data_IF_579253039442
#
_entry.id   IF_579253039442
#
_cell.length_a   1.000
_cell.length_b   1.000
_cell.length_c   1.000
_cell.angle_alpha   90.00
_cell.angle_beta   90.00
_cell.angle_gamma   90.00
#
_symmetry.space_group_name_H-M   'P 1'
#
loop_
_entity.id
_entity.type
_entity.pdbx_description
1 polymer ?
#
# COMPACT_ATOMS: atom_id res chain seq x y z
N UNK A 1 -1.41 10.88 6.87
CA UNK A 1 -2.83 10.43 7.41
C UNK A 1 -2.52 9.44 6.55
N UNK A 2 -3.46 8.09 7.53
CA UNK A 2 -2.88 7.01 6.66
C UNK A 2 -4.23 7.01 5.51
N UNK A 3 -4.20 6.49 4.39
CA UNK A 3 -4.78 6.24 3.29
C UNK A 3 -4.68 4.57 3.24
N UNK A 4 -5.64 4.03 2.66
CA UNK A 4 -6.19 2.46 2.87
C UNK A 4 -7.45 2.01 1.80
N UNK A 5 -6.19 0.95 0.95
CA UNK A 5 -7.39 0.24 0.06
C UNK A 5 -8.54 -0.25 0.94
N UNK A 6 -9.82 -0.66 0.41
CA UNK A 6 -10.87 -1.27 0.97
C UNK A 6 -10.91 -2.40 0.17
N UNK A 7 -11.08 -3.36 1.17
CA UNK A 7 -11.29 -4.95 0.17
C UNK A 7 -12.33 -5.58 0.94
N UNK A 8 -13.35 -6.45 -0.30
CA UNK A 8 -14.36 -7.21 0.77
C UNK A 8 -14.51 -8.09 1.34
N UNK A 9 -12.96 -8.85 2.25
CA UNK A 9 -12.54 -9.53 3.49
C UNK A 9 -11.88 -8.98 4.17
N UNK A 10 -11.68 -9.71 5.19
CA UNK A 10 -10.55 -9.41 6.47
C UNK A 10 -9.16 -10.02 6.14
N UNK A 11 -9.00 -10.93 5.65
CA UNK A 11 -7.80 -11.27 5.03
C UNK A 11 -7.72 -11.73 3.72
N UNK A 12 -6.10 -12.10 3.34
CA UNK A 12 -6.13 -12.34 2.28
C UNK A 12 -5.93 -11.42 0.77
N UNK A 13 -5.86 -9.49 1.98
CA UNK A 13 -6.00 -8.37 1.02
C UNK A 13 -5.46 -8.42 -0.10
N UNK A 14 -3.59 -8.61 -0.29
CA UNK A 14 -2.59 -8.65 -1.35
C UNK A 14 -3.21 -9.25 -2.07
N UNK A 15 -3.82 -10.76 -2.13
CA UNK A 15 -4.10 -11.40 -3.35
C UNK A 15 -4.87 -11.14 -3.82
N UNK A 16 -5.95 -10.64 -3.28
CA UNK A 16 -7.54 -10.16 -3.85
C UNK A 16 -6.77 -8.89 -4.72
N UNK A 17 -5.75 -8.30 -4.24
CA UNK A 17 -5.85 -6.60 -4.83
C UNK A 17 -5.67 -7.53 -6.22
N UNK A 18 -4.14 -7.88 -5.82
CA UNK A 18 -3.31 -8.51 -7.32
C UNK A 18 -4.15 -9.71 -8.09
N UNK A 19 -5.32 -10.12 -7.57
CA UNK A 19 -6.29 -11.07 -8.49
C UNK A 19 -7.44 -9.78 -9.54
N UNK A 20 -7.76 -8.79 -8.63
CA UNK A 20 -8.26 -8.42 -9.09
C UNK A 20 -8.02 -7.02 -9.86
N UNK A 21 -6.78 -6.54 -9.39
CA UNK A 21 -6.49 -5.42 -10.45
C UNK A 21 -5.23 -5.86 -11.42
N UNK A 22 -5.54 -6.00 -12.42
CA UNK A 22 -4.79 -6.29 -13.47
C UNK A 22 -2.68 -5.65 -13.47
N UNK A 23 -2.81 -4.36 -13.27
CA UNK A 23 -1.83 -3.91 -12.66
C UNK A 23 -1.36 -3.89 -11.30
N UNK A 24 -1.50 -4.29 -10.59
CA UNK A 24 -1.07 -5.04 -8.99
C UNK A 24 0.01 -6.07 -9.67
N UNK A 25 1.10 -5.85 -9.10
CA UNK A 25 2.40 -7.10 -8.77
C UNK A 25 2.56 -6.78 -7.30
N UNK A 26 2.37 -8.08 -6.54
CA UNK A 26 3.37 -8.41 -5.75
C UNK A 26 5.12 -8.13 -5.90
N UNK A 27 5.70 -8.14 -4.62
CA UNK A 27 7.09 -7.48 -4.91
C UNK A 27 7.41 -8.12 -3.73
N UNK A 28 8.91 -8.55 -3.48
CA UNK A 28 9.35 -8.33 -1.88
C UNK A 28 9.28 -6.76 -1.51
N UNK A 29 10.03 -6.51 0.15
CA UNK A 29 9.76 -5.24 0.53
C UNK A 29 11.35 -5.04 -0.67
N UNK A 30 10.81 -3.25 -0.99
CA UNK A 30 11.55 -2.63 -1.43
C UNK A 30 12.84 -2.10 -0.52
N UNK A 31 14.01 -1.66 -0.82
CA UNK A 31 14.44 -1.59 0.61
C UNK A 31 14.87 0.26 0.63
N UNK A 32 14.46 0.86 -0.03
CA UNK A 32 14.36 2.24 -0.13
C UNK A 32 13.02 2.80 -0.98
N UNK A 33 12.57 4.19 -0.10
CA UNK A 33 11.37 4.93 -0.89
C UNK A 33 11.46 4.79 -2.45
N UNK A 34 12.60 5.53 -3.15
CA UNK A 34 13.31 5.65 -4.66
C UNK A 34 13.39 4.26 -5.09
N UNK A 35 12.91 3.25 -4.68
CA UNK A 35 13.01 1.76 -5.74
C UNK A 35 11.38 1.34 -6.20
N UNK A 36 10.30 2.70 -5.61
CA UNK A 36 9.51 2.74 -5.84
C UNK A 36 9.45 2.94 -8.04
N UNK A 37 8.75 2.55 -8.42
CA UNK A 37 8.78 3.17 -9.72
C UNK A 37 7.99 3.95 -10.22
N UNK A 38 8.38 5.37 -10.65
CA UNK A 38 7.26 6.70 -11.42
C UNK A 38 6.03 6.30 -11.77
N UNK A 39 4.80 7.13 -11.37
CA UNK A 39 3.64 6.49 -11.86
C UNK A 39 3.29 5.22 -10.99
N UNK A 40 4.00 4.46 -9.74
CA UNK A 40 3.26 3.85 -8.74
C UNK A 40 3.05 4.20 -7.62
N UNK A 41 1.97 3.78 -6.78
CA UNK A 41 2.57 3.21 -5.46
C UNK A 41 2.70 2.29 -4.52
N UNK A 42 3.37 2.16 -3.73
CA UNK A 42 3.52 0.99 -2.66
C UNK A 42 2.30 0.94 -1.84
N UNK A 43 1.70 -0.26 -1.98
CA UNK A 43 0.70 -0.45 -1.12
C UNK A 43 1.36 -1.77 -0.24
N UNK A 44 1.23 -1.75 1.08
CA UNK A 44 1.56 -2.32 2.09
C UNK A 44 0.39 -2.78 2.74
N UNK A 45 0.64 -4.58 2.68
CA UNK A 45 -1.26 -4.82 3.29
C UNK A 45 -0.41 -5.81 4.48
N UNK A 46 -0.70 -4.55 5.67
CA UNK A 46 -0.27 -5.28 7.02
C UNK A 46 -1.33 -6.21 7.63
N UNK A 47 -0.79 -7.52 8.69
CA UNK A 47 -1.49 -8.30 8.89
C UNK A 47 -1.72 -7.62 10.40
N UNK A 48 -2.88 -7.84 11.21
CA UNK A 48 -3.37 -7.44 12.30
C UNK A 48 -3.95 -8.41 13.44
N UNK A 49 -3.75 -9.68 12.40
CA UNK A 49 -4.23 -10.79 13.41
C UNK A 49 -5.61 -11.11 12.68
N UNK A 50 -6.62 -10.32 13.26
CA UNK A 50 -8.25 -10.71 12.78
C UNK A 50 -8.04 -10.15 11.89
N UNK A 51 -7.60 -9.41 11.00
CA UNK A 51 -7.65 -8.15 9.59
C UNK A 51 -6.41 -8.26 8.89
N UNK A 52 -6.21 -7.37 7.80
CA UNK A 52 -5.37 -6.92 7.17
C UNK A 52 -5.73 -5.15 7.24
N UNK A 53 -4.69 -4.38 6.73
CA UNK A 53 -5.11 -3.34 6.11
C UNK A 53 -3.77 -2.75 5.08
N UNK A 54 -4.41 -2.90 4.55
CA UNK A 54 -3.94 -2.36 3.25
C UNK A 54 -3.67 -0.91 2.68
N UNK A 55 -2.64 0.25 3.36
CA UNK A 55 -2.07 1.20 3.41
C UNK A 55 -0.96 1.42 2.12
N UNK A 56 -1.29 2.86 1.63
CA UNK A 56 -0.93 3.44 0.74
C UNK A 56 0.46 4.05 1.14
N UNK A 57 1.89 4.10 0.75
CA UNK A 57 2.82 4.77 1.13
C UNK A 57 3.15 5.80 0.00
N UNK A 58 2.19 6.68 0.29
CA UNK A 58 2.32 7.61 -0.64
C UNK A 58 3.63 8.77 -0.44
N UNK A 59 3.94 8.87 0.72
CA UNK A 59 5.29 9.50 1.03
C UNK A 59 6.33 8.67 1.98
N UNK A 60 7.54 9.61 2.11
CA UNK A 60 8.91 8.50 2.21
C UNK A 60 9.09 7.83 3.98
N UNK A 61 7.97 9.48 4.53
CA UNK A 61 7.17 8.87 6.13
C UNK A 61 6.69 7.60 6.53
N UNK A 62 5.83 7.67 5.37
CA UNK A 62 4.65 6.36 5.49
C UNK A 62 5.27 5.22 5.14
N UNK A 63 6.37 5.19 3.63
CA UNK A 63 6.78 4.11 4.22
C UNK A 63 7.79 3.72 5.25
N UNK A 64 8.38 4.29 5.48
CA UNK A 64 9.53 4.40 7.15
C UNK A 64 8.64 3.94 7.93
N UNK A 65 7.72 4.28 8.39
CA UNK A 65 6.49 3.82 9.43
C UNK A 65 6.57 2.54 9.07
N UNK A 66 6.28 2.00 7.83
CA UNK A 66 5.57 0.31 8.05
C UNK A 66 6.74 -0.64 7.69
N UNK A 67 8.19 -0.14 7.03
CA UNK A 67 9.17 -1.16 6.89
C UNK A 67 10.10 -0.67 7.40
N UNK A 68 10.40 0.12 8.16
CA UNK A 68 11.77 0.52 8.86
C UNK A 68 11.56 0.88 10.44
N UNK A 69 9.87 0.56 10.98
CA UNK A 69 9.77 0.82 12.26
C UNK A 69 10.51 -0.34 13.37
N UNK A 70 11.34 -0.59 14.17
CA UNK A 70 11.35 -1.74 14.65
C UNK A 70 10.63 -2.32 15.49
N UNK A 71 9.53 -1.87 16.40
CA UNK A 71 8.83 -1.81 17.03
C UNK A 71 7.36 -2.35 16.22
N UNK A 72 7.67 -2.61 15.02
CA UNK A 72 6.31 -3.37 14.49
C UNK A 72 6.28 -4.26 13.78
N UNK A 73 6.44 -5.32 13.96
CA UNK A 73 6.60 -6.93 14.26
C UNK A 73 5.67 -7.50 13.21
N UNK A 74 4.28 -6.82 12.94
CA UNK A 74 3.22 -7.42 12.28
C UNK A 74 3.79 -7.88 10.73
N UNK A 75 3.50 -8.90 10.26
CA UNK A 75 3.57 -9.47 8.89
C UNK A 75 3.22 -8.61 7.91
N UNK A 76 3.99 -8.44 6.77
CA UNK A 76 3.68 -7.55 6.31
C UNK A 76 4.33 -8.04 4.52
N UNK A 77 2.89 -7.46 3.56
CA UNK A 77 3.11 -8.19 1.60
C UNK A 77 3.22 -6.63 1.30
N UNK A 78 3.86 -6.68 -0.53
CA UNK A 78 4.05 -5.76 -0.78
C UNK A 78 3.45 -5.43 -2.02
N UNK A 79 2.95 -4.78 -2.46
CA UNK A 79 2.38 -4.43 -3.56
C UNK A 79 3.16 -3.04 -4.56
N UNK A 80 3.19 -3.46 -6.49
CA UNK A 80 3.37 -2.45 -6.37
C UNK A 80 1.93 -2.18 -7.34
N UNK A 81 1.33 -0.89 -7.35
CA UNK A 81 0.21 -0.30 -7.95
C UNK A 81 0.03 0.85 -8.79
N UNK A 82 -0.75 0.78 -9.94
CA UNK A 82 -0.54 2.50 -10.58
C UNK A 82 -1.26 3.51 -9.88
N UNK A 83 -0.15 4.80 -9.84
CA UNK A 83 -1.29 5.40 -9.46
C UNK A 83 -2.94 6.08 -9.62
N UNK A 84 -3.12 5.80 -10.69
CA UNK A 84 -4.79 5.61 -11.76
C UNK A 84 -4.99 4.70 -11.04
N UNK A 85 -5.03 3.27 -10.55
CA UNK A 85 -6.08 2.60 -10.22
C UNK A 85 -5.96 2.85 -8.76
N UNK A 86 -4.91 3.46 -7.85
CA UNK A 86 -4.91 3.72 -6.27
C UNK A 86 -5.28 5.04 -6.25
N UNK A 87 -5.68 5.95 -7.21
CA UNK A 87 -6.84 7.02 -6.97
C UNK A 87 -8.41 6.59 -6.97
N UNK A 88 -8.45 5.50 -8.29
CA UNK A 88 -9.85 5.21 -7.96
C UNK A 88 -10.06 4.48 -7.22
N UNK A 89 -9.38 4.20 -6.11
CA UNK A 89 -9.75 3.14 -5.17
C UNK A 89 -9.68 3.90 -3.90
N UNK A 90 -8.69 5.30 -3.96
CA UNK A 90 -8.30 5.53 -2.52
C UNK A 90 -9.00 7.36 -2.93
N UNK A 91 -10.05 7.61 -3.85
CA UNK A 91 -10.03 9.14 -4.17
C UNK A 91 -9.48 10.38 -2.78
N UNK A 92 -9.78 9.69 -1.97
CA UNK A 92 -9.07 11.26 -0.79
C UNK A 92 -7.69 11.53 -0.87
N UNK A 93 -7.46 10.73 -1.61
CA UNK A 93 -5.50 10.64 -1.17
C UNK A 93 -5.09 11.67 -2.80
N UNK A 94 -5.99 11.25 -3.75
CA UNK A 94 -5.69 12.17 -4.98
C UNK A 94 -6.05 13.51 -4.34
N UNK A 95 -7.39 13.74 -4.00
CA UNK A 95 -7.59 15.45 -3.16
C UNK A 95 -6.32 16.07 -2.33
N UNK A 96 -5.50 15.50 -1.66
CA UNK A 96 -5.06 15.47 -0.69
C UNK A 96 -3.82 15.74 -1.33
N UNK A 97 -3.02 15.00 -2.06
CA UNK A 97 -1.57 15.44 -2.89
C UNK A 97 -1.98 16.51 -3.79
N UNK A 98 -3.04 17.20 -4.26
CA UNK A 98 -3.13 17.65 -5.53
C UNK A 98 -3.24 19.46 -4.26
N UNK A 99 -3.38 19.34 -3.33
CA UNK A 99 -3.20 20.11 -2.04
C UNK A 99 -2.23 20.43 -1.50
N UNK A 100 -0.95 19.40 -0.99
CA UNK A 100 0.11 20.02 -0.54
C UNK A 100 1.21 20.58 -1.90
#
# INVERSE_FOLDING_TARGET
MGFYIQAPMNTMKAEWIAGVHGDAQLIPQPENFSDIPEGKFLIIVVNNGPFEAAAVAYSELEFNEFTNNPTDDRPKKFLLLSKKTTFELVPELKEYLEKM
#
